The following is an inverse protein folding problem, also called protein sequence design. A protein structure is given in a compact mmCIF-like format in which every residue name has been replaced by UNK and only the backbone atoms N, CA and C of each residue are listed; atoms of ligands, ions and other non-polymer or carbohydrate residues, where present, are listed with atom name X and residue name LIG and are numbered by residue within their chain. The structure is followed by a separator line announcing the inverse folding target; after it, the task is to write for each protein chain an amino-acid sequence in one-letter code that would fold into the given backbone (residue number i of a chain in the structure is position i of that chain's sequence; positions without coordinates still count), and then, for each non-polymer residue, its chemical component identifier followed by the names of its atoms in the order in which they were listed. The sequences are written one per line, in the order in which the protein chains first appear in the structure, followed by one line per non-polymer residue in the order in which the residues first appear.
data_IF_895522072185
#
_entry.id   IF_895522072185
#
_cell.length_a   1.000
_cell.length_b   1.000
_cell.length_c   1.000
_cell.angle_alpha   90.00
_cell.angle_beta   90.00
_cell.angle_gamma   90.00
#
_symmetry.space_group_name_H-M   'P 1'
#
loop_
_entity.id
_entity.type
_entity.pdbx_description
1 polymer ?
#
# COMPACT_ATOMS: atom_id res chain seq x y z
N UNK A 1 59.95 -55.72 -17.37
CA UNK A 1 60.08 -54.86 -17.70
C UNK A 1 58.45 -54.77 -18.39
N UNK A 2 57.65 -55.31 -18.58
CA UNK A 2 56.28 -55.56 -19.04
C UNK A 2 55.40 -55.00 -17.86
N UNK A 3 55.48 -55.63 -16.96
CA UNK A 3 54.50 -55.25 -15.51
C UNK A 3 54.38 -53.31 -15.27
N UNK A 4 55.94 -52.93 -15.42
CA UNK A 4 56.14 -50.99 -15.67
C UNK A 4 55.40 -50.75 -16.71
N UNK A 5 55.20 -51.06 -17.50
CA UNK A 5 54.52 -50.51 -18.46
C UNK A 5 53.09 -51.05 -18.66
N UNK A 6 52.52 -51.30 -18.45
CA UNK A 6 51.08 -51.54 -17.66
C UNK A 6 50.68 -50.81 -16.78
N UNK A 7 51.53 -50.73 -16.04
CA UNK A 7 51.28 -49.93 -14.17
C UNK A 7 50.86 -48.72 -14.66
N UNK A 8 51.65 -47.83 -15.58
CA UNK A 8 51.82 -46.33 -16.38
C UNK A 8 50.52 -46.59 -17.87
N UNK A 9 49.78 -47.37 -18.12
CA UNK A 9 48.69 -47.01 -19.21
C UNK A 9 47.53 -47.17 -18.42
N UNK A 10 46.99 -47.55 -17.05
CA UNK A 10 46.45 -47.72 -16.00
C UNK A 10 46.59 -46.34 -15.33
N UNK A 11 47.35 -45.75 -15.12
CA UNK A 11 47.92 -44.40 -13.95
C UNK A 11 47.48 -43.15 -15.00
N UNK A 12 47.81 -43.29 -16.49
CA UNK A 12 47.62 -42.52 -17.47
C UNK A 12 45.52 -42.11 -17.73
N UNK A 13 45.23 -43.45 -17.60
CA UNK A 13 43.44 -43.49 -17.88
C UNK A 13 42.68 -43.02 -16.66
N UNK A 14 43.38 -43.27 -15.43
CA UNK A 14 42.51 -42.56 -14.47
C UNK A 14 42.34 -41.24 -14.41
N UNK A 15 43.72 -40.45 -14.83
CA UNK A 15 43.54 -38.94 -14.30
C UNK A 15 42.57 -38.50 -15.70
N UNK A 16 42.38 -38.99 -16.48
CA UNK A 16 41.55 -38.34 -17.18
C UNK A 16 40.16 -38.28 -17.47
N UNK A 17 39.39 -39.11 -16.01
CA UNK A 17 38.17 -39.14 -15.61
C UNK A 17 37.43 -38.31 -14.21
N UNK A 18 38.09 -36.88 -14.25
CA UNK A 18 38.03 -35.75 -12.85
C UNK A 18 38.04 -34.75 -13.62
N UNK A 19 37.28 -34.46 -15.25
CA UNK A 19 36.76 -33.50 -15.75
C UNK A 19 35.40 -32.73 -15.26
N UNK A 20 34.80 -32.38 -14.03
CA UNK A 20 33.50 -32.26 -14.16
C UNK A 20 32.63 -31.02 -14.76
N UNK A 21 31.78 -31.83 -15.63
CA UNK A 21 31.10 -30.69 -16.85
C UNK A 21 30.35 -29.53 -16.06
N UNK A 22 31.02 -28.62 -16.43
CA UNK A 22 30.48 -27.24 -15.68
C UNK A 22 28.76 -26.99 -16.16
N UNK A 23 28.33 -27.06 -14.94
CA UNK A 23 27.00 -27.21 -14.89
C UNK A 23 26.64 -25.58 -14.21
N UNK A 24 27.07 -25.08 -15.21
CA UNK A 24 26.17 -23.53 -14.58
C UNK A 24 26.44 -22.47 -15.41
N UNK A 25 24.94 -22.56 -16.51
CA UNK A 25 24.52 -21.08 -16.51
C UNK A 25 23.02 -21.07 -16.73
N UNK A 26 22.34 -21.25 -16.03
CA UNK A 26 20.59 -21.56 -15.86
C UNK A 26 20.48 -20.42 -15.29
N UNK A 27 21.50 -18.66 -14.81
CA UNK A 27 21.43 -17.61 -14.37
C UNK A 27 20.84 -16.33 -15.49
N UNK A 28 21.14 -16.81 -16.91
CA UNK A 28 20.50 -15.80 -17.75
C UNK A 28 19.31 -15.25 -17.75
N UNK A 29 18.35 -15.91 -17.30
CA UNK A 29 17.34 -15.80 -17.24
C UNK A 29 16.56 -15.01 -16.00
N UNK A 30 17.61 -14.59 -15.35
CA UNK A 30 17.17 -13.46 -14.30
C UNK A 30 17.29 -12.05 -14.60
N UNK A 31 18.41 -11.68 -15.47
CA UNK A 31 19.00 -10.57 -15.65
C UNK A 31 18.05 -10.00 -16.56
N UNK A 32 17.62 -10.31 -17.41
CA UNK A 32 16.25 -9.79 -18.26
C UNK A 32 14.87 -9.68 -16.82
N UNK A 33 14.49 -10.07 -15.85
CA UNK A 33 14.07 -9.33 -14.79
C UNK A 33 14.95 -8.17 -14.60
N UNK A 34 16.00 -7.85 -14.66
CA UNK A 34 16.83 -6.48 -14.22
C UNK A 34 16.18 -5.09 -14.71
N UNK A 35 14.84 -5.36 -14.81
CA UNK A 35 13.94 -3.81 -15.50
C UNK A 35 12.50 -4.71 -13.70
N UNK A 36 13.24 -4.24 -12.72
CA UNK A 36 12.68 -4.93 -11.60
C UNK A 36 11.15 -5.12 -12.04
N UNK A 37 10.38 -5.80 -11.27
CA UNK A 37 9.09 -6.47 -11.46
C UNK A 37 9.16 -5.03 -10.25
N UNK A 38 8.61 -3.85 -10.01
CA UNK A 38 8.11 -3.08 -9.07
C UNK A 38 6.93 -4.48 -8.01
N UNK A 39 7.72 -5.09 -7.60
CA UNK A 39 6.88 -6.03 -6.94
C UNK A 39 6.22 -5.06 -6.00
N UNK A 40 5.04 -5.20 -6.44
CA UNK A 40 4.39 -4.03 -5.76
C UNK A 40 3.73 -3.56 -4.75
N UNK A 41 4.87 -3.00 -4.71
CA UNK A 41 5.18 -2.49 -2.96
C UNK A 41 5.27 -3.98 -2.18
N UNK A 42 6.37 -4.51 -1.58
CA UNK A 42 6.46 -4.90 -0.29
C UNK A 42 5.80 -3.55 0.49
N UNK A 43 4.88 -2.62 0.28
CA UNK A 43 3.22 -2.91 1.16
C UNK A 43 4.09 -3.11 2.45
N UNK A 44 4.72 -1.49 3.13
CA UNK A 44 5.22 -1.54 4.08
C UNK A 44 4.20 -2.65 5.16
N UNK A 45 4.59 -3.58 6.07
CA UNK A 45 3.89 -4.10 7.25
C UNK A 45 3.00 -3.24 7.49
N UNK A 46 2.59 -1.91 7.67
CA UNK A 46 2.03 -1.02 8.45
C UNK A 46 0.62 -0.87 7.21
N UNK A 47 -0.36 -1.83 8.35
CA UNK A 47 -1.85 -1.73 8.38
C UNK A 47 -2.62 -0.33 9.08
N UNK A 48 -2.51 0.27 7.72
CA UNK A 48 -3.48 1.84 8.31
C UNK A 48 -4.45 2.00 8.89
N UNK A 49 -4.90 2.35 9.74
CA UNK A 49 -6.63 2.53 10.11
C UNK A 49 -6.96 3.44 9.89
N UNK A 50 -8.12 3.22 9.31
CA UNK A 50 -9.03 4.20 8.56
C UNK A 50 -10.06 3.81 9.03
N UNK A 51 -11.06 4.83 8.93
CA UNK A 51 -12.47 5.67 9.51
C UNK A 51 -13.32 5.69 8.00
N UNK A 52 -14.41 5.01 7.68
CA UNK A 52 -15.09 5.40 7.27
C UNK A 52 -16.16 6.27 7.33
N UNK A 53 -16.52 7.41 6.96
CA UNK A 53 -17.08 8.52 7.69
C UNK A 53 -18.73 8.24 6.54
N UNK A 54 -19.75 7.80 7.06
CA UNK A 54 -21.26 7.84 6.23
C UNK A 54 -22.12 8.41 6.94
N UNK A 55 -22.45 9.28 7.22
CA UNK A 55 -23.61 9.97 8.01
C UNK A 55 -25.02 9.27 8.13
N UNK A 56 -26.01 9.23 8.89
CA UNK A 56 -27.04 8.63 8.11
C UNK A 56 -28.22 9.40 7.36
N UNK A 57 -27.56 10.40 7.73
CA UNK A 57 -28.86 11.34 6.67
C UNK A 57 -28.69 11.74 5.02
N UNK A 58 -27.53 10.50 4.85
CA UNK A 58 -27.04 11.14 3.55
C UNK A 58 -27.09 10.05 2.76
N UNK A 59 -27.73 9.64 1.54
CA UNK A 59 -27.60 8.57 0.15
C UNK A 59 -26.15 8.69 -0.35
N UNK A 60 -25.73 9.75 -0.24
CA UNK A 60 -24.96 10.37 -0.84
C UNK A 60 -22.95 9.73 -0.89
N UNK A 61 -23.00 9.14 0.31
CA UNK A 61 -22.11 8.46 0.47
C UNK A 61 -21.74 6.57 0.44
N UNK A 62 -22.74 6.76 -0.88
CA UNK A 62 -22.69 5.14 -1.78
C UNK A 62 -20.91 4.88 -1.96
N UNK A 63 -20.38 5.59 -2.69
CA UNK A 63 -18.97 5.32 -2.90
C UNK A 63 -17.79 4.74 -2.00
N UNK A 64 -18.48 5.11 -0.80
CA UNK A 64 -17.58 4.72 0.33
C UNK A 64 -18.63 3.51 1.31
N UNK A 65 -19.78 3.47 1.13
CA UNK A 65 -21.01 2.57 2.21
C UNK A 65 -20.74 1.36 0.92
N UNK A 66 -20.16 1.08 0.05
CA UNK A 66 -20.11 0.47 -0.97
C UNK A 66 -19.51 -1.09 -0.57
N UNK A 67 -20.03 -2.02 -0.19
CA UNK A 67 -19.24 -3.49 0.60
C UNK A 67 -18.35 -3.79 -0.32
N UNK A 68 -18.37 -3.84 -1.41
CA UNK A 68 -17.48 -4.48 -2.14
C UNK A 68 -15.95 -3.55 -1.76
N UNK A 69 -16.42 -2.43 -2.04
CA UNK A 69 -14.68 -1.30 -0.86
C UNK A 69 -14.37 -1.37 -0.23
N UNK A 70 -15.12 -1.65 0.52
CA UNK A 70 -14.86 -1.94 2.13
C UNK A 70 -14.13 -3.20 2.58
N UNK A 71 -14.88 -4.33 1.79
CA UNK A 71 -13.72 -5.53 1.95
C UNK A 71 -13.19 -5.94 0.59
N UNK A 72 -12.31 -4.74 0.28
CA UNK A 72 -11.10 -4.61 -0.90
C UNK A 72 -9.84 -3.91 0.14
N UNK A 73 -10.60 -2.90 0.83
CA UNK A 73 -9.76 -1.75 2.23
C UNK A 73 -9.51 -3.14 2.88
N UNK A 74 -9.91 -3.90 3.41
CA UNK A 74 -10.23 -4.78 4.15
C UNK A 74 -8.93 -5.57 4.00
N UNK A 75 -8.90 -6.17 2.42
CA UNK A 75 -8.16 -7.65 1.98
C UNK A 75 -7.03 -6.79 1.79
N UNK A 76 -7.25 -5.86 1.66
CA UNK A 76 -5.39 -5.25 1.83
C UNK A 76 -5.22 -4.83 2.86
N UNK A 77 -5.65 -5.35 4.44
CA UNK A 77 -4.87 -5.38 5.19
C UNK A 77 -5.12 -4.30 6.34
N UNK A 78 -5.55 -3.04 5.51
CA UNK A 78 -6.04 -2.18 6.37
C UNK A 78 -7.47 -2.13 7.69
N UNK A 79 -7.06 -1.43 8.56
CA UNK A 79 -8.18 -1.92 9.43
C UNK A 79 -9.32 -0.73 9.43
N UNK A 80 -10.85 -0.68 9.10
CA UNK A 80 -11.23 -0.04 8.46
C UNK A 80 -12.61 -0.28 9.65
N UNK A 81 -12.84 1.19 10.19
CA UNK A 81 -13.98 1.58 11.19
C UNK A 81 -15.08 1.89 10.39
N UNK A 82 -16.43 1.55 10.25
CA UNK A 82 -17.54 2.42 9.74
C UNK A 82 -17.85 3.50 10.99
N UNK A 83 -18.16 4.94 10.69
CA UNK A 83 -18.45 5.95 12.00
C UNK A 83 -19.80 6.55 11.47
N UNK A 84 -20.88 6.72 11.83
CA UNK A 84 -22.12 7.53 10.94
C UNK A 84 -22.31 8.55 11.67
N UNK A 85 -21.63 8.20 13.57
CA UNK A 85 -22.23 9.90 14.55
C UNK A 85 -20.99 10.42 13.89
N UNK A 86 -21.72 12.15 13.84
CA UNK A 86 -20.78 12.93 14.23
C UNK A 86 -19.91 13.31 15.08
N UNK A 87 -20.42 13.01 16.71
CA UNK A 87 -19.96 12.75 18.46
C UNK A 87 -18.70 11.61 18.04
N UNK A 88 -18.95 10.30 17.99
CA UNK A 88 -18.19 9.42 17.45
C UNK A 88 -16.62 9.62 16.49
N UNK A 89 -17.09 10.25 15.22
CA UNK A 89 -16.29 10.84 14.55
C UNK A 89 -15.50 12.01 15.04
N UNK A 90 -15.65 13.12 16.10
CA UNK A 90 -14.91 14.09 16.69
C UNK A 90 -14.20 13.13 17.75
N UNK A 91 -14.65 11.99 18.76
CA UNK A 91 -13.70 11.17 19.58
C UNK A 91 -12.29 10.82 18.64
N UNK A 92 -12.84 10.32 17.30
CA UNK A 92 -12.37 9.59 17.14
C UNK A 92 -10.81 10.26 16.02
N UNK A 93 -11.08 11.32 15.95
CA UNK A 93 -10.53 12.39 15.10
C UNK A 93 -9.56 12.96 16.76
N UNK A 94 -9.81 13.46 17.59
CA UNK A 94 -9.41 13.73 18.67
C UNK A 94 -8.22 12.36 19.78
N UNK A 95 -9.11 11.44 19.15
CA UNK A 95 -8.09 9.88 19.69
C UNK A 95 -6.34 9.85 19.18
N UNK A 96 -6.68 10.73 18.02
CA UNK A 96 -5.35 11.09 16.97
C UNK A 96 -4.59 8.87 16.53
N UNK A 97 -5.50 8.27 16.46
CA UNK A 97 -5.01 6.82 16.64
C UNK A 97 -5.40 6.67 14.99
N UNK A 98 -6.03 7.30 14.11
CA UNK A 98 -6.12 6.87 13.17
C UNK A 98 -5.61 7.54 11.84
N UNK A 99 -5.45 7.29 10.91
CA UNK A 99 -4.31 7.55 9.69
C UNK A 99 -5.20 8.23 8.65
N UNK A 100 -6.23 7.66 8.03
CA UNK A 100 -6.96 8.27 6.94
C UNK A 100 -8.71 8.03 7.52
N UNK A 101 -9.23 9.49 7.44
CA UNK A 101 -10.64 9.45 7.24
C UNK A 101 -11.38 9.46 5.72
N UNK A 102 -11.70 8.38 5.42
CA UNK A 102 -12.43 8.30 3.93
C UNK A 102 -14.15 8.66 4.00
N UNK A 103 -14.18 9.99 3.17
CA UNK A 103 -15.72 10.96 3.71
C UNK A 103 -16.11 11.33 2.33
N UNK A 104 -17.17 11.57 2.50
CA UNK A 104 -17.90 12.23 1.00
C UNK A 104 -17.25 13.37 0.62
N UNK A 105 -17.32 13.74 -0.95
CA UNK A 105 -16.70 14.97 -1.01
C UNK A 105 -17.58 16.48 -0.60
N UNK A 106 -18.88 16.30 -0.56
CA UNK A 106 -19.26 17.19 0.42
C UNK A 106 -19.14 17.46 2.07
N UNK A 107 -18.97 16.37 2.56
CA UNK A 107 -18.64 16.47 3.84
C UNK A 107 -16.92 17.23 4.15
N UNK A 108 -16.10 16.58 3.37
CA UNK A 108 -14.93 17.03 3.30
C UNK A 108 -14.24 18.10 3.91
N UNK A 109 -15.07 18.98 3.91
CA UNK A 109 -14.19 20.46 4.06
C UNK A 109 -14.96 20.68 5.98
N UNK A 110 -15.75 20.07 6.00
CA UNK A 110 -15.97 20.23 7.43
C UNK A 110 -15.53 19.12 8.39
N UNK A 111 -15.07 18.02 7.47
CA UNK A 111 -14.30 17.16 8.72
C UNK A 111 -12.62 17.52 8.79
N UNK A 112 -12.44 17.71 7.40
CA UNK A 112 -10.89 18.57 7.33
C UNK A 112 -10.91 19.58 8.27
N UNK A 113 -11.99 20.62 8.84
CA UNK A 113 -11.73 21.64 9.38
C UNK A 113 -11.29 21.20 10.92
N UNK A 114 -12.28 19.98 11.23
CA UNK A 114 -12.34 19.10 12.18
C UNK A 114 -10.73 18.64 12.56
N UNK A 115 -10.17 17.84 11.68
CA UNK A 115 -8.86 17.23 12.05
C UNK A 115 -8.15 18.40 12.37
N UNK A 116 -7.95 19.50 11.19
CA UNK A 116 -6.93 20.62 11.76
C UNK A 116 -6.87 21.46 12.78
N UNK A 117 -8.41 21.77 13.27
CA UNK A 117 -8.94 22.34 14.66
C UNK A 117 -8.10 21.36 15.92
N UNK A 118 -8.38 20.05 15.96
CA UNK A 118 -7.94 19.46 16.79
C UNK A 118 -6.54 19.30 16.68
N UNK A 119 -5.65 19.90 15.76
CA UNK A 119 -4.29 19.12 15.02
C UNK A 119 -3.93 17.53 15.49
N UNK A 120 -4.70 17.43 14.69
CA UNK A 120 -4.53 15.80 14.55
C UNK A 120 -3.74 15.12 13.22
N UNK A 121 -3.09 14.38 13.64
CA UNK A 121 -2.07 13.79 12.22
C UNK A 121 -2.94 12.78 11.20
N UNK A 122 -4.27 13.28 11.37
CA UNK A 122 -4.66 12.39 10.32
C UNK A 122 -5.28 13.10 8.78
N UNK A 123 -5.05 12.09 7.50
CA UNK A 123 -5.39 12.39 6.36
C UNK A 123 -6.77 12.26 5.72
N UNK A 124 -7.33 13.53 5.53
CA UNK A 124 -9.11 13.50 5.12
C UNK A 124 -9.06 13.48 3.51
N UNK A 125 -9.48 11.87 3.38
CA UNK A 125 -9.54 11.56 1.69
C UNK A 125 -11.25 11.47 1.36
N UNK A 126 -11.30 12.55 0.55
CA UNK A 126 -12.32 12.37 -0.26
C UNK A 126 -12.88 11.10 -1.48
N UNK A 127 -14.03 10.69 -1.46
CA UNK A 127 -14.17 9.31 -2.15
C UNK A 127 -15.21 9.38 -2.83
N UNK A 128 -15.10 9.80 -4.31
CA UNK A 128 -16.44 9.97 -4.91
C UNK A 128 -16.60 9.13 -6.07
N UNK A 129 -17.81 8.77 -6.92
CA UNK A 129 -17.88 8.02 -7.64
C UNK A 129 -17.75 8.90 -9.44
N UNK A 130 -17.70 9.84 -9.34
CA UNK A 130 -17.15 10.49 -10.58
C UNK A 130 -16.24 11.53 -10.31
N UNK A 131 -15.52 12.21 -11.69
CA UNK A 131 -14.31 13.21 -11.01
C UNK A 131 -15.11 14.72 -10.94
N UNK A 132 -16.79 14.81 -11.17
CA UNK A 132 -17.29 15.80 -11.21
C UNK A 132 -17.46 16.09 -9.81
N UNK A 133 -18.08 15.75 -9.15
CA UNK A 133 -18.16 14.44 -7.73
C UNK A 133 -16.83 15.21 -6.72
N UNK A 134 -15.88 14.65 -7.48
CA UNK A 134 -14.42 14.62 -7.31
C UNK A 134 -13.78 16.21 -6.82
N UNK A 135 -14.07 16.78 -7.96
CA UNK A 135 -13.92 18.43 -8.40
C UNK A 135 -14.28 19.28 -7.10
N UNK A 136 -15.40 18.93 -6.48
CA UNK A 136 -16.12 19.82 -5.24
C UNK A 136 -15.60 19.80 -4.54
N UNK A 137 -15.26 18.31 -4.05
CA UNK A 137 -14.31 18.31 -3.06
C UNK A 137 -12.79 19.23 -3.06
N UNK A 138 -12.64 19.74 -2.12
CA UNK A 138 -11.23 21.19 -1.62
C UNK A 138 -10.30 20.43 -1.87
N UNK A 139 -9.46 21.07 -2.84
CA UNK A 139 -7.93 20.77 -3.32
C UNK A 139 -7.31 19.79 -2.82
N UNK A 140 -7.82 18.96 -2.25
CA UNK A 140 -6.93 17.84 -1.24
C UNK A 140 -6.18 16.69 -2.26
N UNK A 141 -4.45 16.62 -1.71
CA UNK A 141 -3.71 15.90 -2.96
C UNK A 141 -4.07 14.07 -2.96
N UNK A 142 -4.95 13.72 -1.88
CA UNK A 142 -5.29 12.56 -1.93
C UNK A 142 -6.94 12.32 -1.83
N UNK A 143 -7.24 12.27 -3.17
CA UNK A 143 -8.79 12.18 -3.93
C UNK A 143 -8.54 10.82 -4.78
N UNK A 144 -9.68 10.31 -4.23
CA UNK A 144 -10.59 8.64 -4.54
C UNK A 144 -11.42 9.04 -5.60
N UNK A 145 -11.62 8.67 -6.72
CA UNK A 145 -12.25 8.80 -7.89
C UNK A 145 -12.82 6.94 -7.95
N UNK A 146 -13.91 6.58 -7.66
CA UNK A 146 -14.33 5.06 -8.13
C UNK A 146 -14.85 5.45 -9.62
N UNK A 147 -15.55 3.93 -10.01
CA UNK A 147 -16.34 4.02 -10.77
C UNK A 147 -17.19 3.50 -10.26
N UNK A 148 -19.06 3.29 -10.64
CA UNK A 148 -20.00 2.58 -9.93
C UNK A 148 -19.95 1.38 -10.54
N UNK A 149 -19.83 1.10 -11.81
CA UNK A 149 -19.05 -0.15 -12.43
C UNK A 149 -17.65 -0.10 -12.92
N UNK A 150 -17.19 -1.36 -12.60
CA UNK A 150 -16.14 -1.73 -13.15
C UNK A 150 -14.42 -1.60 -12.40
N UNK A 151 -13.42 -1.78 -12.94
CA UNK A 151 -12.42 -1.60 -11.73
C UNK A 151 -11.94 -1.11 -11.25
N UNK A 152 -12.08 -0.89 -9.50
CA UNK A 152 -11.89 0.59 -8.74
C UNK A 152 -10.20 0.14 -8.08
N UNK A 153 -9.61 -0.09 -9.01
CA UNK A 153 -7.79 -0.47 -7.94
C UNK A 153 -7.28 1.14 -7.57
N UNK A 154 -8.06 1.88 -8.46
CA UNK A 154 -7.05 3.36 -7.87
C UNK A 154 -7.10 4.17 -6.61
N UNK A 155 -8.47 3.33 -6.06
CA UNK A 155 -8.42 4.04 -4.40
C UNK A 155 -7.52 3.94 -3.63
N UNK A 156 -7.31 2.23 -3.96
CA UNK A 156 -6.09 1.69 -2.60
C UNK A 156 -4.61 1.85 -2.46
N UNK A 157 -4.18 2.03 -4.13
CA UNK A 157 -2.95 2.93 -4.36
C UNK A 157 -2.89 4.29 -4.01
N UNK A 158 -4.09 5.48 -3.83
CA UNK A 158 -3.95 6.60 -2.97
C UNK A 158 -3.96 6.46 -1.78
N UNK A 159 -4.78 5.71 -0.88
CA UNK A 159 -4.61 4.96 0.56
C UNK A 159 -2.84 4.45 0.70
N UNK A 160 -2.56 4.04 0.03
CA UNK A 160 -1.21 3.38 0.11
C UNK A 160 -0.25 4.46 0.30
N UNK A 161 -0.28 5.43 -0.54
CA UNK A 161 0.76 6.57 -0.83
C UNK A 161 0.11 7.61 0.38
N UNK A 162 -0.90 8.06 0.78
CA UNK A 162 -1.57 8.68 1.75
C UNK A 162 -0.86 8.21 3.03
N UNK A 163 -1.01 6.83 3.19
CA UNK A 163 -0.22 6.44 4.49
C UNK A 163 1.36 6.64 4.71
N UNK A 164 2.13 6.31 3.44
CA UNK A 164 3.42 6.31 3.46
C UNK A 164 4.33 7.36 3.38
N UNK A 165 3.43 8.28 2.89
CA UNK A 165 3.75 10.07 3.34
C UNK A 165 3.25 10.38 4.71
N UNK A 166 2.24 10.41 4.99
CA UNK A 166 1.90 10.59 6.75
C UNK A 166 3.45 9.96 7.31
N UNK A 167 3.71 8.48 7.58
CA UNK A 167 4.87 7.77 8.08
C UNK A 167 5.62 8.74 7.82
N UNK A 168 6.12 9.13 6.40
CA UNK A 168 7.56 10.28 6.10
C UNK A 168 7.49 10.91 7.03
N UNK A 169 6.23 11.86 7.34
CA UNK A 169 5.84 13.61 7.85
C UNK A 169 6.38 12.67 9.76
N UNK A 170 5.66 11.90 9.88
CA UNK A 170 5.96 11.46 11.29
C UNK A 170 7.46 11.33 11.93
N UNK A 171 8.02 10.46 11.01
CA UNK A 171 9.61 10.28 10.76
C UNK A 171 10.54 11.41 11.20
N UNK A 172 10.32 12.51 10.18
CA UNK A 172 10.52 13.78 10.23
C UNK A 172 10.73 14.76 11.40
N UNK A 173 9.05 14.80 12.02
CA UNK A 173 9.00 15.35 12.83
C UNK A 173 9.46 15.00 14.21
N UNK A 174 9.50 13.32 14.82
CA UNK A 174 10.38 12.52 15.55
C UNK A 174 12.07 13.10 15.39
N UNK A 175 12.40 12.82 14.22
CA UNK A 175 13.81 13.75 14.11
C UNK A 175 13.94 15.18 14.34
N UNK A 176 13.42 16.11 14.27
CA UNK A 176 13.14 17.24 14.36
C UNK A 176 12.87 17.55 15.91
N UNK A 177 12.25 16.89 16.87
CA UNK A 177 11.99 16.91 17.74
C UNK A 177 13.13 16.49 19.09
N UNK A 178 14.41 15.67 18.64
CA UNK A 178 15.61 14.94 18.76
C UNK A 178 16.82 16.07 18.82
N UNK A 179 16.18 17.04 17.98
CA UNK A 179 17.40 17.74 18.03
C UNK A 179 17.48 18.77 18.83
#
# INVERSE_FOLDING_TARGET
MRKLLLALLYAATFLTCYLPPFASACGDKLLMLGRGVKFGSISSSYHGSIIAYVPESVLQSAAINDAQFQQTVRKAGHRLRLVRQVDALAEAVQSGSYDIILVDPQDAALVNKQVTTAAANTVVMPVAYDEAEAKTATTDRFRCVRKATGKNGGCLSTIDKAIELKIKRDELQRRASKN
#
